data_IF_312380012518
#
_entry.id   IF_312380012518
#
_cell.length_a   1.000
_cell.length_b   1.000
_cell.length_c   1.000
_cell.angle_alpha   90.00
_cell.angle_beta   90.00
_cell.angle_gamma   90.00
#
_symmetry.space_group_name_H-M   'P 1'
#
loop_
_entity.id
_entity.type
_entity.pdbx_description
1 polymer ?
#
# COMPACT_ATOMS: atom_id res chain seq x y z
N UNK A 1 -26.07 11.84 2.10
CA UNK A 1 -24.91 12.44 1.13
C UNK A 1 -24.45 11.94 0.00
N UNK A 2 -24.69 12.34 -1.28
CA UNK A 2 -24.46 12.28 -3.03
C UNK A 2 -23.81 11.37 -3.56
N UNK A 3 -23.73 10.21 -3.47
CA UNK A 3 -22.33 9.17 -4.32
C UNK A 3 -21.80 9.63 -4.99
N UNK A 4 -22.54 10.09 -6.54
CA UNK A 4 -22.14 10.73 -7.66
C UNK A 4 -20.88 11.38 -7.58
N UNK A 5 -20.21 12.50 -7.13
CA UNK A 5 -19.30 12.78 -6.77
C UNK A 5 -18.04 11.52 -6.57
N UNK A 6 -18.16 10.73 -6.04
CA UNK A 6 -17.12 10.13 -5.41
C UNK A 6 -16.58 8.78 -6.83
N UNK A 7 -18.59 8.42 -7.13
CA UNK A 7 -17.64 7.49 -8.40
C UNK A 7 -17.13 8.30 -9.43
N UNK A 8 -17.51 9.62 -9.70
CA UNK A 8 -16.69 10.14 -10.97
C UNK A 8 -15.36 10.51 -10.49
N UNK A 9 -15.38 10.78 -9.01
CA UNK A 9 -13.75 11.04 -8.67
C UNK A 9 -13.08 9.78 -9.15
N UNK A 10 -13.58 8.84 -8.59
CA UNK A 10 -13.05 7.28 -8.93
C UNK A 10 -12.84 6.64 -10.09
N UNK A 11 -13.42 7.10 -11.01
CA UNK A 11 -13.96 6.93 -12.63
C UNK A 11 -12.62 7.63 -12.91
N UNK A 12 -12.59 9.08 -13.00
CA UNK A 12 -10.72 9.32 -13.12
C UNK A 12 -9.85 9.16 -12.98
N UNK A 13 -9.56 8.63 -11.19
CA UNK A 13 -8.86 7.67 -11.17
C UNK A 13 -8.30 6.39 -12.02
N UNK A 14 -9.02 5.58 -11.95
CA UNK A 14 -9.17 4.37 -13.18
C UNK A 14 -8.65 5.26 -13.81
N UNK A 15 -9.68 6.43 -14.75
CA UNK A 15 -8.91 6.25 -16.44
C UNK A 15 -7.21 6.78 -16.20
N UNK A 16 -7.42 7.38 -15.57
CA UNK A 16 -5.19 7.81 -15.50
C UNK A 16 -4.72 7.00 -15.23
N UNK A 17 -4.98 5.90 -14.35
CA UNK A 17 -4.08 4.57 -13.88
C UNK A 17 -4.20 3.77 -14.81
N UNK A 18 -5.05 3.64 -15.80
CA UNK A 18 -5.08 2.73 -16.79
C UNK A 18 -4.76 3.26 -18.48
N UNK A 19 -4.36 4.54 -18.16
CA UNK A 19 -3.80 5.28 -19.36
C UNK A 19 -2.18 5.60 -19.54
N UNK A 20 -1.15 5.33 -18.22
CA UNK A 20 0.05 6.04 -18.26
C UNK A 20 0.58 6.23 -18.93
N UNK A 21 0.18 5.13 -20.45
CA UNK A 21 1.64 5.53 -21.76
C UNK A 21 0.40 6.45 -22.68
N UNK A 22 -0.64 7.01 -22.27
CA UNK A 22 -1.54 7.89 -23.51
C UNK A 22 -1.53 9.20 -23.04
N UNK A 23 -0.96 10.28 -23.83
CA UNK A 23 -1.26 11.83 -23.34
C UNK A 23 -3.02 11.45 -23.13
N UNK A 24 -2.83 12.41 -21.98
CA UNK A 24 -4.61 12.69 -21.13
C UNK A 24 -4.91 13.75 -21.33
N UNK A 25 -5.84 14.43 -21.48
CA UNK A 25 -6.64 15.84 -21.48
C UNK A 25 -7.58 15.85 -20.55
N UNK A 26 -8.06 17.31 -20.06
CA UNK A 26 -9.05 17.31 -19.35
C UNK A 26 -10.24 17.36 -19.96
N UNK A 27 -10.75 16.85 -21.10
CA UNK A 27 -12.03 17.13 -22.01
C UNK A 27 -11.98 14.94 -21.74
N UNK A 28 -11.17 14.59 -21.79
CA UNK A 28 -11.03 12.53 -21.45
C UNK A 28 -11.59 12.46 -20.51
N UNK A 29 -11.32 13.25 -19.45
CA UNK A 29 -11.77 13.15 -17.88
C UNK A 29 -12.88 13.67 -17.51
N UNK A 30 -13.59 14.47 -18.00
CA UNK A 30 -14.84 15.36 -17.88
C UNK A 30 -15.54 14.28 -18.76
N UNK A 31 -15.19 13.41 -19.87
CA UNK A 31 -16.03 12.73 -20.77
C UNK A 31 -15.90 11.25 -19.75
N UNK A 32 -15.17 10.69 -18.66
CA UNK A 32 -15.21 10.05 -17.76
C UNK A 32 -16.56 10.76 -16.83
N UNK A 33 -15.85 11.54 -16.37
CA UNK A 33 -16.53 11.76 -14.82
C UNK A 33 -17.96 12.12 -15.15
N UNK A 34 -18.45 12.76 -16.20
CA UNK A 34 -19.85 13.10 -16.37
C UNK A 34 -20.22 14.41 -16.43
N UNK A 35 -19.23 15.28 -16.21
CA UNK A 35 -18.54 16.78 -15.98
C UNK A 35 -18.39 17.56 -16.93
N UNK A 36 -18.11 18.90 -16.99
CA UNK A 36 -17.70 19.59 -17.65
C UNK A 36 -16.20 19.40 -17.21
N UNK A 37 -15.40 19.97 -18.32
CA UNK A 37 -14.11 19.82 -17.75
C UNK A 37 -13.27 20.58 -16.35
N UNK A 38 -13.74 22.05 -16.63
CA UNK A 38 -13.44 22.92 -15.55
C UNK A 38 -14.48 22.15 -13.96
N UNK A 39 -15.63 21.91 -13.99
CA UNK A 39 -16.26 21.60 -12.88
C UNK A 39 -15.59 19.83 -12.25
N UNK A 40 -15.00 19.01 -13.31
CA UNK A 40 -14.12 17.58 -13.03
C UNK A 40 -12.81 17.91 -12.39
N UNK A 41 -11.82 19.14 -13.28
CA UNK A 41 -10.68 19.34 -12.96
C UNK A 41 -11.25 20.02 -11.00
N UNK A 42 -12.15 20.90 -10.47
CA UNK A 42 -12.07 21.52 -9.49
C UNK A 42 -12.81 20.52 -8.62
N UNK A 43 -13.40 18.95 -9.20
CA UNK A 43 -14.09 18.27 -7.72
C UNK A 43 -12.96 17.39 -7.74
N UNK A 44 -12.14 16.83 -8.68
CA UNK A 44 -10.92 16.22 -8.56
C UNK A 44 -9.99 16.80 -7.18
N UNK A 45 -9.56 17.97 -7.70
CA UNK A 45 -8.56 19.09 -6.84
C UNK A 45 -9.29 19.22 -5.29
N UNK A 46 -10.43 19.25 -5.58
CA UNK A 46 -11.52 19.67 -3.90
C UNK A 46 -11.51 18.33 -2.97
N UNK A 47 -11.53 17.08 -3.76
CA UNK A 47 -11.33 15.70 -3.06
C UNK A 47 -10.02 15.40 -3.17
N UNK A 48 -9.04 15.29 -3.68
CA UNK A 48 -7.52 14.70 -3.24
C UNK A 48 -6.31 15.74 -3.32
N UNK A 49 -6.32 17.00 -3.33
CA UNK A 49 -5.95 18.34 -2.68
C UNK A 49 -4.91 18.74 -3.68
N UNK A 50 -4.69 17.84 -5.37
CA UNK A 50 -3.68 17.91 -6.82
C UNK A 50 -4.74 18.09 -7.57
N UNK A 51 -4.67 18.54 -8.67
CA UNK A 51 -5.07 18.47 -9.81
C UNK A 51 -5.00 17.06 -10.91
N UNK A 52 -6.18 16.80 -11.62
CA UNK A 52 -5.97 15.52 -12.49
C UNK A 52 -4.26 15.42 -12.94
N UNK A 53 -4.40 16.69 -13.45
CA UNK A 53 -2.65 16.47 -14.26
C UNK A 53 -1.56 16.53 -13.48
N UNK A 54 -1.63 16.91 -12.48
CA UNK A 54 -0.65 17.09 -11.30
C UNK A 54 -0.59 15.00 -10.92
N UNK A 55 -1.60 14.75 -10.71
CA UNK A 55 -1.70 13.35 -10.59
C UNK A 55 -1.54 12.35 -11.23
N UNK A 56 -1.74 12.47 -12.91
CA UNK A 56 -1.55 12.13 -13.91
C UNK A 56 0.08 11.74 -14.02
N UNK A 57 0.40 13.19 -13.87
CA UNK A 57 2.28 12.97 -13.57
C UNK A 57 2.91 12.41 -12.60
N UNK A 58 2.38 12.56 -11.81
CA UNK A 58 3.07 11.77 -10.45
C UNK A 58 2.90 9.85 -10.44
N UNK A 59 1.63 10.02 -10.94
CA UNK A 59 1.73 8.50 -10.81
C UNK A 59 2.69 7.35 -12.65
N UNK A 60 3.00 8.53 -13.81
CA UNK A 60 3.64 8.14 -14.58
C UNK A 60 5.10 8.06 -13.85
N UNK A 61 5.63 9.70 -13.31
CA UNK A 61 7.41 9.39 -12.79
C UNK A 61 7.47 8.36 -11.96
N UNK A 62 6.36 7.73 -11.05
CA UNK A 62 6.10 6.56 -10.00
C UNK A 62 6.07 5.17 -10.53
N UNK A 63 5.43 4.93 -11.87
CA UNK A 63 5.76 3.88 -12.94
C UNK A 63 6.77 4.13 -13.54
N UNK A 64 7.24 5.00 -14.16
CA UNK A 64 8.88 5.03 -14.50
C UNK A 64 10.20 4.86 -13.85
N UNK A 65 9.91 4.82 -12.42
CA UNK A 65 10.18 4.95 -11.40
C UNK A 65 11.13 2.66 -11.18
N UNK A 66 9.99 2.70 -11.29
CA UNK A 66 9.75 0.99 -10.83
C UNK A 66 10.64 0.77 -12.22
N UNK A 67 10.57 1.10 -13.19
CA UNK A 67 10.59 0.30 -14.23
C UNK A 67 12.08 0.69 -14.64
N UNK A 68 12.74 1.75 -14.14
CA UNK A 68 14.26 2.33 -14.00
C UNK A 68 14.89 1.37 -13.46
N UNK A 69 14.26 0.74 -12.18
CA UNK A 69 14.76 -0.24 -10.82
C UNK A 69 14.56 -1.33 -11.44
N UNK A 70 14.04 -1.70 -12.25
CA UNK A 70 13.57 -3.43 -12.99
C UNK A 70 14.13 -3.70 -14.33
N UNK A 71 14.14 -2.68 -14.88
CA UNK A 71 14.43 -3.45 -16.18
C UNK A 71 15.98 -2.41 -16.72
N UNK A 72 16.44 -2.71 -17.74
CA UNK A 72 17.93 -2.32 -18.71
C UNK A 72 17.65 -1.74 -19.80
N UNK A 73 16.68 -1.20 -19.96
CA UNK A 73 15.60 -0.28 -21.09
C UNK A 73 16.55 1.02 -21.21
N UNK A 74 16.79 1.44 -22.10
CA UNK A 74 17.65 3.14 -21.85
C UNK A 74 16.63 3.92 -21.26
N UNK A 75 17.23 5.14 -20.25
CA UNK A 75 16.54 5.87 -19.74
C UNK A 75 15.58 6.75 -20.41
N UNK A 76 16.08 7.14 -21.48
CA UNK A 76 15.30 7.65 -22.87
C UNK A 76 14.03 6.82 -23.20
N UNK A 77 14.07 6.17 -23.45
CA UNK A 77 13.06 5.03 -23.96
C UNK A 77 12.24 4.69 -23.27
N UNK A 78 12.23 4.54 -21.49
CA UNK A 78 11.17 4.67 -20.83
C UNK A 78 10.68 6.20 -20.64
N UNK A 79 11.39 7.05 -20.70
CA UNK A 79 10.92 8.44 -20.26
C UNK A 79 9.76 8.85 -21.90
N UNK A 80 10.32 8.26 -22.91
CA UNK A 80 9.63 8.37 -24.01
C UNK A 80 8.15 7.39 -24.05
N UNK A 81 8.11 6.39 -23.48
CA UNK A 81 6.85 5.34 -23.35
C UNK A 81 6.44 6.30 -21.97
N UNK A 82 6.37 6.79 -21.06
CA UNK A 82 5.55 7.67 -20.16
C UNK A 82 5.87 8.88 -20.36
N UNK A 83 5.66 9.23 -21.88
CA UNK A 83 5.04 10.39 -22.31
C UNK A 83 5.55 11.38 -21.93
N UNK A 84 7.28 11.88 -21.58
CA UNK A 84 7.51 12.85 -21.81
C UNK A 84 8.54 13.10 -23.08
N UNK A 85 8.70 14.05 -23.35
CA UNK A 85 9.03 15.01 -24.74
C UNK A 85 10.13 14.99 -24.92
N UNK A 86 11.35 14.83 -23.75
CA UNK A 86 12.63 14.39 -23.94
C UNK A 86 13.25 14.02 -22.36
N UNK A 87 14.59 13.52 -22.62
CA UNK A 87 15.28 12.74 -21.41
C UNK A 87 15.33 14.08 -20.48
N UNK A 88 15.72 15.00 -21.32
CA UNK A 88 16.38 16.14 -20.33
C UNK A 88 14.90 16.70 -19.58
N UNK A 89 13.52 16.65 -20.05
CA UNK A 89 12.47 17.06 -19.07
C UNK A 89 12.12 16.07 -18.24
N UNK A 90 12.08 14.67 -18.87
CA UNK A 90 12.42 13.52 -17.76
C UNK A 90 13.23 13.91 -16.56
N UNK A 91 14.25 14.05 -16.65
CA UNK A 91 15.43 14.07 -15.96
C UNK A 91 15.21 15.23 -14.43
N UNK A 92 14.20 16.43 -15.59
CA UNK A 92 14.03 17.35 -14.37
C UNK A 92 12.82 17.14 -13.75
N UNK A 93 11.77 16.20 -14.23
CA UNK A 93 10.73 16.00 -13.34
C UNK A 93 10.79 14.97 -12.75
N UNK A 94 11.83 14.08 -12.94
CA UNK A 94 12.42 12.98 -12.08
C UNK A 94 13.05 13.29 -10.81
N UNK A 95 13.62 14.01 -10.79
CA UNK A 95 14.80 14.92 -10.13
C UNK A 95 14.21 15.92 -8.88
N UNK A 96 12.71 16.89 -9.56
CA UNK A 96 12.09 17.18 -8.29
C UNK A 96 11.34 16.30 -8.09
N UNK A 97 10.78 15.56 -8.32
CA UNK A 97 9.78 14.56 -7.34
C UNK A 97 10.12 13.62 -6.64
N UNK A 98 11.54 13.45 -6.76
CA UNK A 98 12.40 12.04 -5.81
C UNK A 98 13.85 12.59 -5.61
N UNK A 99 14.25 14.04 -5.64
CA UNK A 99 15.73 14.58 -5.18
C UNK A 99 16.77 14.10 -5.53
N UNK A 100 16.83 12.96 -6.30
CA UNK A 100 18.11 12.55 -7.39
C UNK A 100 17.74 11.88 -9.18
N UNK A 101 18.91 12.06 -9.85
CA UNK A 101 18.69 11.66 -11.41
C UNK A 101 17.92 10.36 -11.75
N UNK A 102 17.60 9.57 -12.56
CA UNK A 102 16.92 8.84 -13.40
C UNK A 102 18.54 7.92 -13.33
N UNK A 103 19.37 8.54 -13.94
CA UNK A 103 20.67 7.63 -13.60
C UNK A 103 21.08 6.90 -12.54
N UNK A 104 21.20 8.32 -11.69
CA UNK A 104 21.75 7.38 -10.08
C UNK A 104 20.53 6.88 -9.32
N UNK A 105 19.00 7.25 -9.71
CA UNK A 105 18.43 6.04 -9.01
C UNK A 105 18.55 4.62 -9.48
N UNK A 106 18.71 4.63 -11.31
CA UNK A 106 18.85 3.11 -11.96
C UNK A 106 20.43 2.52 -10.99
N UNK A 107 21.28 2.99 -10.92
CA UNK A 107 22.79 2.31 -10.01
C UNK A 107 22.76 2.50 -8.76
N UNK A 108 21.69 2.74 -7.97
CA UNK A 108 21.63 2.80 -6.47
C UNK A 108 20.18 2.17 -6.07
N UNK A 109 19.26 2.47 -6.80
CA UNK A 109 18.14 1.88 -6.64
C UNK A 109 17.35 1.97 -5.09
N UNK A 110 17.87 3.20 -4.22
CA UNK A 110 17.35 3.78 -3.01
C UNK A 110 15.85 3.67 -3.11
N UNK A 111 15.26 3.39 -1.99
CA UNK A 111 14.18 3.90 -1.66
C UNK A 111 13.58 4.82 -1.57
N UNK A 112 12.47 5.43 -2.18
CA UNK A 112 12.08 6.85 -2.94
C UNK A 112 10.24 6.36 -2.89
N UNK A 113 10.07 8.02 -2.13
CA UNK A 113 9.06 7.87 -2.29
C UNK A 113 7.47 8.06 -3.76
N UNK A 114 7.45 6.50 -4.23
CA UNK A 114 6.45 6.52 -5.25
C UNK A 114 5.09 7.19 -4.55
N UNK A 115 4.87 7.88 -5.60
CA UNK A 115 3.26 8.30 -5.45
C UNK A 115 2.12 7.08 -5.51
N UNK A 116 1.85 6.68 -4.68
CA UNK A 116 0.35 5.14 -4.45
C UNK A 116 -0.91 6.00 -4.11
N UNK A 117 -1.71 6.38 -5.78
CA UNK A 117 -2.78 7.19 -5.31
C UNK A 117 -4.08 6.26 -4.12
N UNK A 118 -4.47 6.94 -3.61
CA UNK A 118 -5.39 7.10 -2.36
C UNK A 118 -6.42 6.55 -3.07
N UNK A 119 -7.42 5.24 -3.14
CA UNK A 119 -8.80 5.69 -3.65
C UNK A 119 -9.54 6.40 -3.21
N UNK A 120 -10.35 6.97 -3.90
CA UNK A 120 -11.30 8.14 -3.10
C UNK A 120 -12.41 7.00 -3.07
N UNK A 121 -12.99 6.87 -1.65
CA UNK A 121 -13.96 6.29 -1.48
C UNK A 121 -14.92 6.93 -0.43
N UNK A 122 -16.00 6.68 0.37
CA UNK A 122 -16.90 7.00 1.75
C UNK A 122 -16.09 6.61 2.92
N UNK A 123 -15.44 7.59 3.19
CA UNK A 123 -14.62 7.47 4.80
C UNK A 123 -15.60 6.86 5.99
N UNK A 124 -15.02 6.05 6.45
CA UNK A 124 -15.30 5.56 7.22
C UNK A 124 -16.65 4.27 7.45
N UNK A 125 -16.56 2.71 7.77
CA UNK A 125 -17.35 1.95 8.40
C UNK A 125 -18.69 2.63 9.29
N UNK A 126 -19.69 3.14 8.79
CA UNK A 126 -20.87 3.11 9.66
C UNK A 126 -21.41 2.19 9.50
N UNK A 127 -20.99 1.31 11.10
CA UNK A 127 -21.99 0.12 11.33
C UNK A 127 -23.48 0.13 11.06
N UNK A 128 -23.64 -0.36 9.79
CA UNK A 128 -24.74 -0.84 9.40
C UNK A 128 -25.23 -3.01 9.72
N UNK A 129 -25.61 -3.17 10.78
CA UNK A 129 -25.42 -4.96 11.16
C UNK A 129 -26.14 -5.26 9.81
N UNK A 130 -25.52 -5.94 8.90
CA UNK A 130 -25.62 -7.24 7.53
C UNK A 130 -25.87 -8.03 8.24
N UNK A 131 -27.34 -8.60 8.06
CA UNK A 131 -27.21 -9.89 8.43
C UNK A 131 -26.45 -10.74 7.97
N UNK A 132 -26.32 -11.82 8.80
CA UNK A 132 -24.98 -13.27 8.63
C UNK A 132 -25.31 -13.95 7.89
N UNK A 133 -24.03 -13.44 6.64
CA UNK A 133 -23.68 -14.23 5.55
C UNK A 133 -22.93 -14.64 6.19
N UNK A 134 -22.86 -16.32 6.09
CA UNK A 134 -21.69 -17.23 6.06
C UNK A 134 -20.35 -16.77 4.84
N UNK A 135 -19.49 -15.91 5.14
CA UNK A 135 -18.97 -15.49 4.20
C UNK A 135 -17.47 -16.66 4.43
N UNK A 136 -17.07 -17.15 3.11
CA UNK A 136 -16.30 -18.64 3.31
C UNK A 136 -14.63 -17.54 3.57
N UNK A 137 -14.24 -18.06 3.83
CA UNK A 137 -12.60 -17.46 4.75
C UNK A 137 -11.88 -18.82 4.08
N UNK A 138 -10.54 -18.47 4.08
CA UNK A 138 -9.81 -19.54 3.55
C UNK A 138 -8.51 -19.41 4.50
N UNK A 139 -8.18 -20.53 4.99
CA UNK A 139 -7.11 -20.52 5.71
C UNK A 139 -6.20 -21.59 5.32
N UNK A 140 -4.48 -20.52 5.29
CA UNK A 140 -3.49 -21.28 5.14
C UNK A 140 -2.58 -21.44 6.33
N UNK A 141 -1.58 -22.31 6.22
CA UNK A 141 -0.38 -21.67 7.40
C UNK A 141 1.37 -21.63 6.63
N UNK A 142 1.98 -20.55 6.80
CA UNK A 142 2.83 -20.21 5.91
C UNK A 142 4.34 -20.17 7.14
N UNK A 143 5.08 -20.45 6.76
CA UNK A 143 6.35 -20.32 7.29
C UNK A 143 7.69 -19.79 6.82
N UNK A 144 7.64 -18.57 7.61
CA UNK A 144 8.73 -17.40 6.91
C UNK A 144 10.38 -17.59 7.65
N UNK A 145 11.19 -17.71 7.31
CA UNK A 145 12.44 -17.63 7.67
C UNK A 145 13.02 -16.50 8.35
N UNK A 146 13.63 -16.72 9.45
CA UNK A 146 14.30 -15.43 9.67
C UNK A 146 15.16 -14.28 8.72
N UNK A 147 14.40 -12.89 8.95
CA UNK A 147 14.31 -11.82 8.16
C UNK A 147 14.90 -10.54 8.58
N UNK A 148 15.18 -9.59 7.51
CA UNK A 148 14.81 -7.83 8.03
C UNK A 148 13.45 -7.79 7.51
N UNK A 149 13.00 -6.63 8.43
CA UNK A 149 12.13 -5.54 7.89
C UNK A 149 12.43 -3.98 8.15
N UNK A 150 12.08 -3.52 6.70
CA UNK A 150 12.28 -2.05 6.87
C UNK A 150 10.93 -1.48 7.60
N UNK A 151 10.76 -0.53 8.43
CA UNK A 151 9.51 0.00 8.92
C UNK A 151 9.84 1.38 9.68
N UNK A 152 8.25 2.10 8.97
CA UNK A 152 8.28 3.33 9.99
C UNK A 152 7.37 3.72 11.41
N UNK A 153 7.93 3.60 12.55
CA UNK A 153 7.34 3.70 13.37
C UNK A 153 6.45 5.21 13.56
N UNK A 154 5.29 4.95 14.43
CA UNK A 154 4.31 6.36 15.06
C UNK A 154 4.74 6.20 16.05
N UNK A 155 3.87 6.93 16.95
CA UNK A 155 4.24 7.26 18.39
C UNK A 155 3.27 6.47 19.25
N UNK A 156 2.08 6.62 18.90
CA UNK A 156 1.11 6.24 19.56
C UNK A 156 -0.25 5.43 18.82
N UNK A 157 -0.05 4.91 17.88
CA UNK A 157 -1.08 4.43 16.43
C UNK A 157 -1.60 2.70 17.17
N UNK A 158 -2.26 3.01 17.16
CA UNK A 158 -2.66 1.09 17.55
C UNK A 158 -3.80 0.42 16.26
N UNK A 159 -3.88 1.64 15.13
CA UNK A 159 -4.17 0.96 14.02
C UNK A 159 -3.90 1.76 12.61
N UNK A 160 -4.52 1.63 11.11
CA UNK A 160 -3.69 1.97 10.34
C UNK A 160 -4.27 3.44 10.27
N UNK A 161 -5.33 4.24 10.25
CA UNK A 161 -5.87 5.42 11.04
C UNK A 161 -5.07 6.54 11.07
N UNK A 162 -5.03 5.97 12.54
CA UNK A 162 -4.36 6.39 13.67
C UNK A 162 -3.07 6.82 13.01
N UNK A 163 -2.54 5.57 12.98
CA UNK A 163 -1.16 5.82 11.72
C UNK A 163 -0.69 6.57 10.62
N UNK A 164 -1.68 7.09 9.77
CA UNK A 164 -1.62 7.71 8.53
C UNK A 164 -1.94 9.15 9.23
N UNK A 165 -2.34 9.43 10.37
CA UNK A 165 -2.84 10.44 10.59
C UNK A 165 -1.29 11.09 11.58
N UNK A 166 -0.81 10.56 12.05
CA UNK A 166 0.78 10.71 12.99
C UNK A 166 1.79 10.60 11.81
N UNK A 167 2.09 9.62 10.93
CA UNK A 167 3.03 9.66 9.81
C UNK A 167 2.56 9.79 8.54
N UNK A 168 1.43 9.64 8.35
CA UNK A 168 1.05 10.40 6.58
C UNK A 168 0.93 9.21 5.69
N UNK A 169 0.43 8.87 5.09
CA UNK A 169 0.24 7.84 4.02
C UNK A 169 1.76 7.47 2.99
N UNK A 170 2.65 8.49 2.62
CA UNK A 170 3.52 8.20 1.86
C UNK A 170 4.14 7.05 2.15
N UNK A 171 4.13 6.32 2.92
CA UNK A 171 4.94 5.25 3.80
C UNK A 171 5.09 4.10 3.12
N UNK A 172 3.90 3.79 2.03
CA UNK A 172 3.68 2.55 1.55
C UNK A 172 4.23 3.05 0.47
N UNK A 173 4.10 4.32 -0.40
CA UNK A 173 5.18 4.52 -1.35
C UNK A 173 6.62 4.27 -1.34
N UNK A 174 7.28 4.76 0.01
CA UNK A 174 8.42 4.13 -0.06
C UNK A 174 8.66 2.78 0.33
N UNK A 175 8.08 2.27 0.91
CA UNK A 175 7.71 0.71 1.09
C UNK A 175 8.37 -0.29 0.14
N UNK A 176 7.04 0.29 -0.95
CA UNK A 176 6.71 -0.57 -2.31
C UNK A 176 7.87 0.00 -3.49
N UNK A 177 9.03 0.50 -3.47
CA UNK A 177 10.10 0.98 -3.85
C UNK A 177 11.08 0.41 -3.35
N UNK A 178 11.01 -0.44 -2.49
CA UNK A 178 12.44 -1.64 -1.65
C UNK A 178 12.45 -2.53 -3.06
N UNK A 179 13.44 -2.45 -3.89
CA UNK A 179 14.04 -3.42 -4.54
C UNK A 179 13.87 -5.00 -4.15
N UNK A 180 15.08 -4.73 -2.89
CA UNK A 180 14.80 -6.73 -2.17
C UNK A 180 13.74 -6.86 -1.50
N UNK A 181 12.56 -6.19 -1.55
CA UNK A 181 11.49 -6.66 -0.53
C UNK A 181 10.73 -8.18 -0.91
N UNK A 182 11.21 -8.68 0.29
CA UNK A 182 10.56 -10.00 -0.23
C UNK A 182 8.86 -10.53 0.07
N UNK A 183 8.26 -9.47 0.20
CA UNK A 183 6.63 -9.53 -0.45
C UNK A 183 6.65 -8.08 -0.72
N UNK A 184 5.16 -8.22 -0.70
CA UNK A 184 4.22 -6.56 -0.62
C UNK A 184 4.58 -5.58 0.64
N UNK A 185 4.17 -4.44 0.99
CA UNK A 185 4.07 -3.77 2.01
C UNK A 185 3.21 -3.91 2.80
N UNK A 186 3.32 -3.96 4.02
CA UNK A 186 2.09 -4.37 5.22
C UNK A 186 2.30 -3.71 6.32
N UNK A 187 0.92 -3.47 7.21
CA UNK A 187 0.53 -3.09 8.11
C UNK A 187 1.39 -4.25 9.41
N UNK A 188 2.11 -3.61 10.39
CA UNK A 188 1.99 -4.69 11.52
C UNK A 188 1.78 -4.45 12.88
N UNK A 189 1.06 -5.23 13.23
CA UNK A 189 0.94 -5.47 14.93
C UNK A 189 2.07 -6.19 15.85
N UNK A 190 2.78 -5.15 16.02
CA UNK A 190 3.87 -5.37 17.04
C UNK A 190 3.61 -5.62 18.49
N UNK A 191 4.08 -7.48 18.71
CA UNK A 191 4.09 -7.28 20.59
C UNK A 191 5.22 -6.65 21.29
N UNK A 192 5.04 -6.47 22.67
CA UNK A 192 6.25 -6.14 23.19
C UNK A 192 7.79 -5.88 23.23
N UNK A 193 8.10 -6.90 22.90
CA UNK A 193 9.26 -7.34 22.69
C UNK A 193 9.65 -6.45 21.60
N UNK A 194 9.34 -6.14 20.24
CA UNK A 194 9.55 -5.29 19.05
C UNK A 194 9.34 -3.83 18.97
N UNK A 195 8.73 -3.11 20.19
CA UNK A 195 8.66 -1.68 20.42
C UNK A 195 9.64 -1.24 21.52
N UNK A 196 10.49 -0.61 20.95
CA UNK A 196 10.86 0.30 21.92
C UNK A 196 9.96 1.30 23.28
N UNK A 197 10.29 1.84 23.83
CA UNK A 197 10.05 2.74 24.54
C UNK A 197 9.40 4.02 23.88
N UNK A 198 7.79 4.20 24.03
CA UNK A 198 7.29 5.45 23.16
C UNK A 198 7.10 5.39 21.96
N UNK A 199 6.80 3.86 21.18
CA UNK A 199 6.89 4.08 19.89
C UNK A 199 5.38 3.35 19.82
N UNK A 200 4.91 3.10 18.61
CA UNK A 200 3.23 2.60 18.03
C UNK A 200 3.26 0.63 18.10
N UNK A 201 2.45 0.21 18.89
CA UNK A 201 2.06 -0.65 18.72
C UNK A 201 1.62 -1.26 16.96
N UNK A 202 0.96 -0.48 16.53
CA UNK A 202 0.81 -0.62 14.86
C UNK A 202 2.44 0.06 14.16
N UNK A 203 2.86 -0.57 13.12
CA UNK A 203 3.46 -0.14 12.44
C UNK A 203 3.15 -0.18 10.58
N UNK A 204 4.06 0.38 9.71
CA UNK A 204 3.80 -0.27 8.26
C UNK A 204 5.73 -0.39 8.08
N UNK A 205 5.59 -1.39 7.04
CA UNK A 205 6.76 -2.24 7.05
C UNK A 205 7.07 -2.71 5.76
N UNK A 206 8.04 -3.20 5.21
CA UNK A 206 8.17 -3.97 4.24
C UNK A 206 9.24 -5.31 4.45
N UNK A 207 9.22 -6.28 4.47
CA UNK A 207 10.06 -7.79 4.62
C UNK A 207 11.56 -7.36 4.04
N UNK A 208 12.29 -7.91 4.23
CA UNK A 208 13.80 -7.75 3.47
C UNK A 208 14.54 -9.04 3.68
N UNK A 209 15.44 -9.67 3.00
CA UNK A 209 16.83 -10.21 3.23
C UNK A 209 17.32 -10.20 5.08
N UNK A 210 17.69 -10.77 5.57
CA UNK A 210 18.27 -10.38 6.58
C UNK A 210 19.49 -9.46 6.78
N UNK A 211 20.44 -10.13 5.61
CA UNK A 211 21.91 -9.31 5.57
C UNK A 211 21.52 -7.86 4.98
N UNK A 212 20.13 -7.79 4.16
CA UNK A 212 19.76 -6.32 3.78
C UNK A 212 20.48 -4.71 4.62
N UNK A 213 21.77 -4.25 3.80
CA UNK A 213 22.67 -3.20 4.15
C UNK A 213 23.02 -1.77 3.45
N UNK A 214 21.41 -1.60 2.26
CA UNK A 214 21.12 -0.40 1.71
C UNK A 214 20.76 0.55 2.46
N UNK A 215 21.00 1.89 2.17
CA UNK A 215 20.88 2.46 3.32
C UNK A 215 18.89 3.39 2.78
N UNK A 216 18.86 3.23 4.65
CA UNK A 216 17.02 3.97 4.39
C UNK A 216 17.13 5.19 4.36
N UNK A 217 15.77 5.12 4.18
CA UNK A 217 15.57 6.84 3.90
C UNK A 217 15.44 7.69 5.71
N UNK A 218 15.47 8.64 5.84
CA UNK A 218 15.13 9.55 7.49
C UNK A 218 13.64 8.94 8.25
N UNK A 219 13.80 8.29 9.02
CA UNK A 219 12.06 7.99 10.10
C UNK A 219 12.29 6.47 9.53
N UNK A 220 13.13 5.69 9.05
CA UNK A 220 13.04 4.21 8.52
C UNK A 220 14.30 3.39 9.43
N UNK A 221 14.03 2.30 9.51
CA UNK A 221 14.51 1.56 10.65
C UNK A 221 14.53 -0.08 10.03
N UNK A 222 15.48 -0.59 10.46
CA UNK A 222 15.86 -2.27 9.93
C UNK A 222 15.60 -3.12 11.71
N UNK A 223 14.47 -3.34 11.25
CA UNK A 223 14.12 -4.83 12.78
C UNK A 223 13.99 -6.08 11.94
N UNK A 224 14.84 -6.61 12.80
CA UNK A 224 15.18 -8.32 13.00
C UNK A 224 13.96 -9.08 13.18
N UNK A 225 13.10 -9.88 12.54
CA UNK A 225 12.20 -11.14 12.87
C UNK A 225 12.68 -12.24 12.57
N UNK A 226 12.65 -13.10 13.52
CA UNK A 226 12.49 -14.25 13.62
C UNK A 226 11.93 -15.18 13.10
N UNK A 227 12.81 -16.62 12.80
CA UNK A 227 11.69 -17.40 11.82
C UNK A 227 10.22 -17.87 12.76
N UNK A 228 9.44 -17.86 11.85
CA UNK A 228 7.75 -17.59 12.36
C UNK A 228 7.12 -17.89 11.82
N UNK A 229 5.97 -19.07 12.41
CA UNK A 229 5.04 -19.55 11.24
C UNK A 229 3.50 -18.93 11.37
N UNK A 230 2.85 -18.30 10.19
CA UNK A 230 1.94 -17.53 10.11
C UNK A 230 0.55 -18.26 9.70
N UNK A 231 -0.29 -18.12 10.79
CA UNK A 231 -2.35 -18.30 9.93
C UNK A 231 -2.47 -17.12 9.43
N UNK A 232 -2.58 -17.49 8.09
CA UNK A 232 -2.68 -16.30 7.01
C UNK A 232 -4.91 -16.78 6.81
N UNK A 233 -5.70 -15.43 7.55
CA UNK A 233 -6.84 -15.70 6.79
C UNK A 233 -6.93 -14.72 5.46
N UNK A 234 -7.88 -14.78 4.46
CA UNK A 234 -8.38 -14.55 3.48
C UNK A 234 -9.59 -14.66 3.34
N UNK A 235 -10.34 -13.09 2.85
CA UNK A 235 -11.53 -13.52 2.70
C UNK A 235 -12.16 -13.62 1.50
N UNK A 236 -13.15 -13.22 0.81
CA UNK A 236 -13.76 -13.22 -0.22
C UNK A 236 -13.63 -11.91 -0.69
N UNK A 237 -13.17 -11.74 -2.83
CA UNK A 237 -13.10 -10.51 -3.08
C UNK A 237 -14.48 -9.39 -2.49
N UNK A 238 -14.25 -8.69 -2.97
CA UNK A 238 -15.39 -7.43 -2.91
C UNK A 238 -15.80 -6.47 -3.11
N UNK A 239 -16.33 -5.23 -3.54
CA UNK A 239 -16.32 -3.69 -3.88
C UNK A 239 -15.69 -3.24 -2.99
N UNK A 240 -14.50 -2.51 -3.59
CA UNK A 240 -13.95 -1.50 -2.91
C UNK A 240 -14.58 -0.28 -1.91
N UNK A 241 -15.92 -0.16 -2.09
CA UNK A 241 -16.80 0.70 -1.44
C UNK A 241 -17.20 0.12 -0.40
N UNK A 242 -16.80 -1.31 -0.23
CA UNK A 242 -17.47 -2.20 0.96
C UNK A 242 -16.29 -2.80 1.95
N UNK A 243 -15.01 -2.03 1.58
CA UNK A 243 -13.76 -2.82 2.31
C UNK A 243 -14.06 -2.71 4.02
N UNK A 244 -14.56 -1.84 4.75
CA UNK A 244 -14.84 -1.96 5.83
C UNK A 244 -15.53 -3.13 6.20
N UNK A 245 -16.88 -3.97 5.93
CA UNK A 245 -17.43 -4.62 5.89
C UNK A 245 -16.77 -6.00 5.56
N UNK A 246 -15.82 -5.83 5.06
CA UNK A 246 -14.90 -7.24 4.51
C UNK A 246 -13.78 -7.04 5.85
N UNK A 247 -13.33 -6.21 6.17
CA UNK A 247 -12.32 -6.52 7.33
C UNK A 247 -13.09 -6.49 8.13
N UNK A 248 -14.01 -5.77 8.93
CA UNK A 248 -14.83 -6.74 10.28
C UNK A 248 -15.05 -7.77 10.33
N UNK A 249 -15.46 -8.31 8.81
CA UNK A 249 -16.11 -9.78 8.76
C UNK A 249 -14.79 -10.42 8.76
N UNK A 250 -14.02 -10.25 8.45
CA UNK A 250 -12.13 -11.39 8.47
C UNK A 250 -12.28 -10.85 10.10
N UNK A 251 -11.66 -9.90 10.50
CA UNK A 251 -11.24 -9.86 11.75
C UNK A 251 -12.29 -10.74 12.81
N UNK A 252 -13.94 -10.51 12.47
CA UNK A 252 -14.89 -11.13 13.72
C UNK A 252 -14.50 -12.79 13.38
N UNK A 253 -14.00 -13.13 12.33
CA UNK A 253 -13.99 -14.72 12.24
C UNK A 253 -12.26 -15.18 12.53
N UNK A 254 -11.07 -14.18 12.24
CA UNK A 254 -10.21 -15.03 13.14
C UNK A 254 -10.27 -14.70 14.67
N UNK A 255 -10.98 -13.96 15.50
CA UNK A 255 -11.51 -13.55 16.73
C UNK A 255 -11.91 -15.24 17.19
N UNK A 256 -13.26 -15.25 16.39
CA UNK A 256 -13.84 -16.61 16.36
C UNK A 256 -12.90 -17.97 16.33
N UNK A 257 -12.01 -17.69 15.59
CA UNK A 257 -11.13 -19.23 15.38
C UNK A 257 -10.35 -19.71 16.35
N UNK A 258 -10.48 -20.94 16.49
CA UNK A 258 -9.78 -21.84 17.54
C UNK A 258 -8.64 -21.91 16.67
N UNK A 259 -7.27 -21.76 16.56
CA UNK A 259 -5.71 -22.71 15.91
C UNK A 259 -5.48 -24.20 16.71
N UNK A 260 -6.33 -24.44 17.65
CA UNK A 260 -5.79 -25.83 18.48
C UNK A 260 -6.95 -26.72 17.34
N UNK A 261 -7.55 -26.34 17.07
CA UNK A 261 -8.30 -27.59 15.70
C UNK A 261 -7.07 -28.23 14.54
N UNK A 262 -6.16 -27.18 14.72
CA UNK A 262 -5.26 -27.59 13.54
C UNK A 262 -3.66 -27.97 13.60
N UNK A 263 -3.84 -28.45 15.57
CA UNK A 263 -2.35 -28.33 15.89
C UNK A 263 -1.61 -27.30 16.58
N UNK A 264 -1.88 -26.00 16.44
CA UNK A 264 -1.45 -24.65 16.29
C UNK A 264 -2.18 -23.87 17.70
N UNK A 265 -1.47 -23.11 18.32
CA UNK A 265 -1.97 -22.12 19.19
C UNK A 265 -1.31 -20.60 19.06
N UNK A 266 -2.28 -19.06 18.81
CA UNK A 266 -1.27 -17.88 18.68
C UNK A 266 -0.09 -17.74 19.51
N UNK A 267 0.55 -16.93 18.72
CA UNK A 267 2.17 -16.92 19.49
C UNK A 267 1.57 -15.58 20.14
N UNK A 268 1.72 -15.06 21.17
CA UNK A 268 1.60 -13.35 21.59
C UNK A 268 2.97 -12.79 21.69
N UNK A 269 3.79 -13.45 21.29
CA UNK A 269 5.23 -12.92 21.01
C UNK A 269 5.15 -12.98 19.69
N UNK A 270 4.61 -13.36 18.68
CA UNK A 270 5.08 -12.96 17.52
C UNK A 270 4.49 -11.68 16.95
N UNK A 271 4.95 -10.57 15.67
CA UNK A 271 3.87 -9.97 15.10
C UNK A 271 2.36 -10.54 14.37
N UNK A 272 1.41 -9.80 14.11
CA UNK A 272 0.61 -10.29 13.39
C UNK A 272 0.75 -8.78 12.24
N UNK A 273 0.45 -9.05 10.98
CA UNK A 273 0.09 -8.39 10.45
C UNK A 273 -1.01 -8.21 9.31
N UNK A 274 -1.27 -7.29 8.26
CA UNK A 274 -2.25 -7.27 7.40
C UNK A 274 -1.62 -6.59 5.92
N UNK A 275 -2.31 -7.22 4.54
CA UNK A 275 -1.68 -7.07 3.78
C UNK A 275 -2.92 -5.54 3.18
N UNK A 276 -2.40 -4.87 2.08
CA UNK A 276 -3.20 -3.76 1.34
C UNK A 276 -4.38 -3.99 1.13
N UNK A 277 -5.58 -3.69 1.63
CA UNK A 277 -7.14 -3.90 0.85
C UNK A 277 -7.11 -4.25 -0.21
N UNK A 278 -7.11 -5.00 -1.23
CA UNK A 278 -7.66 -5.00 -2.56
C UNK A 278 -8.56 -5.83 -2.78
N UNK A 279 -9.86 -5.22 -3.54
CA UNK A 279 -11.22 -5.92 -3.52
C UNK A 279 -10.83 -7.14 -4.51
N UNK A 280 -10.73 -7.50 -5.15
CA UNK A 280 -10.16 -8.31 -6.15
C UNK A 280 -9.68 -9.87 -5.77
N UNK A 281 -8.76 -9.39 -4.42
CA UNK A 281 -8.62 -10.82 -4.10
C UNK A 281 -8.57 -10.86 -2.55
N UNK A 282 -9.71 -10.01 -2.02
CA UNK A 282 -10.50 -10.21 -0.50
C UNK A 282 -9.50 -9.31 0.39
N UNK A 283 -9.53 -8.99 1.87
CA UNK A 283 -8.86 -8.33 2.59
C UNK A 283 -8.23 -9.95 3.24
N UNK A 284 -6.62 -9.44 3.59
CA UNK A 284 -5.79 -10.43 4.36
C UNK A 284 -5.30 -10.16 5.39
N UNK A 285 -4.79 -10.97 6.66
CA UNK A 285 -4.36 -10.60 7.59
C UNK A 285 -4.33 -12.00 8.36
N UNK A 286 -2.85 -11.82 8.85
CA UNK A 286 -2.28 -13.04 9.75
C UNK A 286 -1.90 -13.18 10.94
N UNK A 287 -2.06 -14.08 11.89
CA UNK A 287 -1.50 -14.45 13.31
C UNK A 287 -0.25 -14.73 13.47
N UNK A 288 0.55 -14.45 14.12
CA UNK A 288 1.72 -15.39 14.42
C UNK A 288 1.07 -16.82 15.09
N UNK A 289 1.85 -17.90 15.24
CA UNK A 289 1.13 -19.03 15.38
C UNK A 289 2.33 -19.79 15.85
N UNK A 290 2.15 -21.38 17.30
CA UNK A 290 3.60 -21.94 17.32
C UNK A 290 2.35 -23.37 17.34
N UNK A 291 3.54 -24.46 16.86
CA UNK A 291 2.57 -25.55 17.48
C UNK A 291 2.35 -25.88 18.81
N UNK A 292 1.40 -26.30 18.93
CA UNK A 292 0.65 -27.27 20.39
C UNK A 292 1.88 -28.26 20.43
N UNK A 293 2.69 -28.05 21.69
CA UNK A 293 3.58 -29.07 22.50
C UNK A 293 2.66 -30.49 22.67
N UNK A 294 3.31 -31.32 21.89
CA UNK A 294 2.72 -32.86 22.74
C UNK A 294 3.44 -33.00 24.09
#
# INVERSE_FOLDING_TARGET
>A
MDHLPVRSITAMQDYIETHLHEPITLHQLAKVSGYSPYHAAHLFKQALGISPLTYWRKCRLSAAALELRDAQDPILSIALEYQFDSHECFTRAFASQFGLSPSTYRKLSPPIPIFRPFRYGPNRPQGVASMTKTTPIFIQLIQRPARACIVRRAKTATEYFQYCDEVGCDVWGVLGSVKEALGEPMGLWLPEAFRPQGTSKYVQGVEVPLDYQKPLPEGYELMKLPAQTFMVFQGEPYNDECFGDAIEALQTAIKAYDPAVVGYRKDPNGPCFQLEPRGERGYIEAIAVTKNKN
#
